data_IF_552100348233
#
_entry.id   IF_552100348233
#
_cell.length_a   1.000
_cell.length_b   1.000
_cell.length_c   1.000
_cell.angle_alpha   90.00
_cell.angle_beta   90.00
_cell.angle_gamma   90.00
#
_symmetry.space_group_name_H-M   'P 1'
#
loop_
_entity.id
_entity.type
_entity.pdbx_description
1 polymer ?
#
# COMPACT_ATOMS: atom_id res chain seq x y z
N UNK A 1 -3.93 -11.04 -1.21
CA UNK A 1 -4.86 -10.58 -0.47
C UNK A 1 -5.07 -9.36 -1.46
N UNK A 2 -6.39 -8.91 -0.78
CA UNK A 2 -6.97 -7.68 -1.51
C UNK A 2 -7.70 -6.52 -0.91
N UNK A 3 -7.46 -5.39 -0.45
CA UNK A 3 -8.34 -4.23 0.69
C UNK A 3 -9.20 -3.29 -0.37
N UNK A 4 -10.21 -2.84 -0.43
CA UNK A 4 -10.97 -1.97 -1.13
C UNK A 4 -11.38 -0.50 0.02
N UNK A 5 -11.70 0.64 -0.45
CA UNK A 5 -11.97 1.43 0.26
C UNK A 5 -13.11 2.24 -0.40
N UNK A 6 -13.46 3.03 0.81
CA UNK A 6 -15.01 3.68 0.35
C UNK A 6 -14.73 4.30 -0.57
N UNK A 7 -14.06 4.80 -0.63
CA UNK A 7 -13.54 5.59 -2.41
C UNK A 7 -13.35 4.73 -3.91
N UNK A 8 -13.52 3.54 -3.32
CA UNK A 8 -13.51 2.09 -4.72
C UNK A 8 -12.24 2.05 -5.08
N UNK A 9 -11.40 2.15 -4.68
CA UNK A 9 -9.85 2.26 -4.64
C UNK A 9 -9.42 0.93 -4.08
N UNK A 10 -8.91 0.01 -5.14
CA UNK A 10 -8.68 -1.33 -4.63
C UNK A 10 -6.88 -1.41 -4.55
N UNK A 11 -6.90 -2.18 -3.11
CA UNK A 11 -5.18 -2.21 -3.36
C UNK A 11 -5.08 -3.99 -3.10
N UNK A 12 -4.40 -4.18 -4.37
CA UNK A 12 -3.80 -6.20 -4.19
C UNK A 12 -2.33 -5.89 -4.11
N UNK A 13 -2.22 -6.98 -2.82
CA UNK A 13 -0.93 -7.29 -2.10
C UNK A 13 -0.73 -8.93 -2.54
N UNK A 14 0.27 -9.45 -3.27
CA UNK A 14 0.81 -11.04 -3.61
C UNK A 14 1.75 -11.13 -3.03
N UNK A 15 1.31 -12.11 -1.92
CA UNK A 15 2.51 -12.62 -0.85
C UNK A 15 2.78 -14.21 -1.60
N UNK A 16 3.71 -14.69 -1.35
CA UNK A 16 4.12 -16.21 -1.44
C UNK A 16 3.28 -16.59 -0.33
N UNK A 17 2.63 -17.98 -1.00
CA UNK A 17 1.99 -19.04 0.62
C UNK A 17 3.14 -19.52 1.26
N UNK A 18 4.43 -19.95 0.78
CA UNK A 18 5.27 -20.06 1.61
C UNK A 18 5.68 -19.29 2.73
N UNK A 19 5.15 -17.77 3.09
CA UNK A 19 5.30 -16.91 4.19
C UNK A 19 4.53 -17.04 5.00
N UNK A 20 4.99 -17.72 6.25
CA UNK A 20 4.02 -17.95 7.39
C UNK A 20 4.12 -16.96 8.30
N UNK A 21 5.09 -16.00 8.05
CA UNK A 21 4.96 -15.05 9.30
C UNK A 21 4.11 -13.96 8.75
N UNK A 22 3.66 -14.08 7.93
CA UNK A 22 2.57 -12.76 7.37
C UNK A 22 1.11 -13.25 8.08
N UNK A 23 0.88 -13.39 9.57
CA UNK A 23 -0.58 -12.97 9.77
C UNK A 23 -1.11 -12.25 9.13
N UNK A 24 -3.00 -12.53 9.43
CA UNK A 24 -3.73 -11.29 8.67
C UNK A 24 -3.53 -10.14 9.59
N UNK A 25 -3.35 -10.54 10.86
CA UNK A 25 -2.78 -8.37 11.20
C UNK A 25 -1.89 -7.71 10.79
N UNK A 26 -0.51 -8.52 10.27
CA UNK A 26 0.09 -7.70 9.65
C UNK A 26 -0.12 -7.72 8.23
N UNK A 27 -1.04 -8.14 7.66
CA UNK A 27 -2.05 -8.17 6.73
C UNK A 27 -2.34 -6.57 6.32
N UNK A 28 -3.35 -6.58 7.25
CA UNK A 28 -4.08 -5.50 7.51
C UNK A 28 -3.38 -3.84 7.81
N UNK A 29 -2.37 -4.49 8.93
CA UNK A 29 -1.22 -2.84 8.95
C UNK A 29 -1.11 -2.61 8.17
N UNK A 30 -0.34 -3.24 7.50
CA UNK A 30 0.26 -2.92 5.89
C UNK A 30 -0.83 -2.19 4.94
N UNK A 31 -1.69 -2.60 4.79
CA UNK A 31 -2.75 -2.02 3.94
C UNK A 31 -2.78 -0.85 4.14
N UNK A 32 -3.48 -0.61 5.72
CA UNK A 32 -3.92 0.61 6.65
C UNK A 32 -2.37 1.32 6.42
N UNK A 33 -1.30 1.34 6.50
CA UNK A 33 -0.23 1.65 5.90
C UNK A 33 -0.25 2.63 4.34
N UNK A 34 -0.24 1.44 3.81
CA UNK A 34 -0.62 1.96 1.70
C UNK A 34 -1.22 2.72 1.75
N UNK A 35 -2.84 2.73 2.58
CA UNK A 35 -4.04 3.46 2.22
C UNK A 35 -3.66 4.70 2.76
N UNK A 36 -3.48 5.06 4.23
CA UNK A 36 -2.54 6.60 4.93
C UNK A 36 -1.54 6.73 3.52
N UNK A 37 -0.48 6.45 3.25
CA UNK A 37 0.54 7.03 1.81
C UNK A 37 -0.53 7.61 0.76
N UNK A 38 -1.27 6.40 0.08
CA UNK A 38 -1.82 6.87 -1.01
C UNK A 38 -2.81 8.09 -0.63
N UNK A 39 -3.54 8.25 0.08
CA UNK A 39 -4.03 8.98 1.14
C UNK A 39 -3.43 10.50 1.07
N UNK A 40 -2.11 10.67 1.22
CA UNK A 40 -0.85 11.96 1.34
C UNK A 40 -0.75 12.07 0.24
N UNK A 41 -0.66 11.63 -1.24
CA UNK A 41 -0.49 11.83 -2.48
C UNK A 41 -1.85 12.40 -3.25
N UNK A 42 -3.16 11.87 -3.04
CA UNK A 42 -4.17 11.92 -3.77
C UNK A 42 -4.68 13.35 -3.21
N UNK A 43 -4.14 13.91 -1.61
CA UNK A 43 -4.51 15.20 -1.10
C UNK A 43 -3.74 16.36 -1.76
N UNK A 44 -2.55 16.09 -2.34
CA UNK A 44 -1.33 16.77 -2.85
C UNK A 44 -2.25 17.49 -4.44
N UNK A 45 -2.14 19.08 -4.02
CA UNK A 45 -2.87 19.98 -5.30
C UNK A 45 -2.26 19.80 -6.40
N UNK A 46 -1.30 19.12 -6.59
CA UNK A 46 -0.13 19.11 -7.81
C UNK A 46 -0.18 17.78 -8.64
N UNK A 47 -0.90 16.92 -7.68
CA UNK A 47 -0.94 15.56 -8.23
C UNK A 47 -2.95 15.34 -9.33
N UNK A 48 -2.33 14.87 -10.26
CA UNK A 48 -3.77 14.66 -11.17
C UNK A 48 -4.08 13.07 -11.20
N UNK A 49 -5.34 12.88 -10.57
CA UNK A 49 -5.89 11.79 -10.25
C UNK A 49 -5.83 11.04 -11.39
N UNK A 50 -5.38 9.61 -11.75
CA UNK A 50 -5.44 8.38 -12.65
C UNK A 50 -4.38 8.54 -13.41
N UNK A 51 -3.27 9.40 -13.02
CA UNK A 51 -1.88 9.56 -13.44
C UNK A 51 -1.36 8.51 -12.43
N UNK A 52 -0.11 7.58 -12.73
CA UNK A 52 0.43 7.50 -12.01
C UNK A 52 1.33 7.87 -11.09
N UNK A 53 1.28 6.92 -9.96
CA UNK A 53 1.81 7.83 -8.40
C UNK A 53 3.31 8.10 -8.80
N UNK A 54 3.97 8.85 -9.12
CA UNK A 54 5.45 9.53 -9.03
C UNK A 54 5.93 9.80 -7.79
N UNK A 55 6.27 9.15 -6.73
CA UNK A 55 6.46 9.77 -5.02
C UNK A 55 7.50 9.22 -4.06
N UNK A 56 9.08 9.32 -4.32
CA UNK A 56 9.85 8.90 -3.86
C UNK A 56 9.51 8.70 -2.49
N UNK A 57 8.68 9.48 -1.68
CA UNK A 57 8.48 9.14 -0.48
C UNK A 57 7.05 7.55 0.27
N UNK A 58 6.74 7.61 -0.80
CA UNK A 58 6.09 6.56 -1.14
C UNK A 58 6.65 5.20 -1.60
N UNK A 59 7.38 5.79 -2.28
CA UNK A 59 8.29 4.04 -2.83
C UNK A 59 9.04 3.82 -1.82
N UNK A 60 9.51 4.37 -1.03
CA UNK A 60 10.48 3.96 -0.02
C UNK A 60 9.77 3.47 1.19
N UNK A 61 8.41 3.87 1.23
CA UNK A 61 7.41 3.37 2.29
C UNK A 61 7.33 2.11 1.75
N UNK A 62 6.07 1.97 0.91
CA UNK A 62 6.32 0.68 -0.53
C UNK A 62 7.64 -0.65 0.43
N UNK A 63 8.52 -0.18 0.23
CA UNK A 63 9.86 -0.53 -0.21
C UNK A 63 10.14 -1.61 1.19
N UNK A 64 9.75 -0.60 2.24
CA UNK A 64 9.99 -0.68 3.95
C UNK A 64 8.99 -1.61 4.29
N UNK A 65 7.77 -2.30 3.67
CA UNK A 65 6.95 -3.15 3.71
C UNK A 65 7.88 -3.98 3.28
N UNK A 66 7.99 -4.40 2.04
CA UNK A 66 8.43 -5.22 1.48
C UNK A 66 9.61 -6.02 1.87
N UNK A 67 10.46 -5.54 2.99
CA UNK A 67 11.89 -5.78 3.17
C UNK A 67 11.19 -6.54 4.24
N UNK A 68 10.18 -5.97 5.33
CA UNK A 68 9.77 -6.64 6.59
C UNK A 68 9.41 -8.46 5.72
N UNK A 69 8.97 -8.52 4.88
CA UNK A 69 8.55 -9.76 4.39
C UNK A 69 9.19 -10.30 4.38
N UNK A 70 10.62 -10.21 3.72
CA UNK A 70 11.77 -11.34 3.18
C UNK A 70 13.01 -11.59 4.13
#
# INVERSE_FOLDING_TARGET
YGYVTNSKVKFVMVVDSSNTALRDNEIRSMFRKLHNSYTDIMCNPFYNPGDRIHSRAFDNMVNSMMMQVC
#
